data_IF_280203807736
#
_entry.id   IF_280203807736
#
_cell.length_a   1.000
_cell.length_b   1.000
_cell.length_c   1.000
_cell.angle_alpha   90.00
_cell.angle_beta   90.00
_cell.angle_gamma   90.00
#
_symmetry.space_group_name_H-M   'P 1'
#
loop_
_entity.id
_entity.type
_entity.pdbx_description
1 polymer ?
#
# COMPACT_ATOMS: atom_id res chain seq x y z
N UNK A 1 -6.65 -2.62 -8.62
CA UNK A 1 -5.93 -1.73 -8.36
C UNK A 1 -5.10 -1.20 -8.88
N UNK A 2 -4.88 -0.44 -9.99
CA UNK A 2 -4.05 -0.05 -11.41
C UNK A 2 -3.03 1.03 -10.72
N UNK A 3 -2.85 1.21 -9.61
CA UNK A 3 -2.22 2.73 -8.88
C UNK A 3 -0.71 2.26 -8.43
N UNK A 4 0.21 3.47 -9.08
CA UNK A 4 1.18 2.93 -8.53
C UNK A 4 1.78 3.88 -6.99
N UNK A 5 3.46 3.96 -6.90
CA UNK A 5 3.72 4.68 -5.53
C UNK A 5 2.92 5.96 -4.86
N UNK A 6 2.61 7.19 -6.20
CA UNK A 6 2.16 8.29 -6.18
C UNK A 6 0.65 8.50 -5.84
N UNK A 7 0.43 8.04 -6.26
CA UNK A 7 -1.44 7.73 -6.27
C UNK A 7 -1.94 7.03 -4.73
N UNK A 8 -0.70 5.83 -4.86
CA UNK A 8 -1.50 5.40 -3.04
C UNK A 8 -0.55 6.28 -2.10
N UNK A 9 0.56 7.19 -2.24
CA UNK A 9 1.10 7.62 -1.00
C UNK A 9 0.08 9.11 -0.98
N UNK A 10 -0.82 9.33 -2.17
CA UNK A 10 -1.68 10.51 -2.08
C UNK A 10 -3.11 10.03 -1.40
N UNK A 11 -3.66 8.75 -1.61
CA UNK A 11 -4.26 8.34 -1.10
C UNK A 11 -4.13 7.97 0.62
N UNK A 12 -2.71 7.92 0.66
CA UNK A 12 -2.14 8.02 2.46
C UNK A 12 -2.59 8.76 3.19
N UNK A 13 -2.42 10.39 2.26
CA UNK A 13 -2.30 11.62 3.12
C UNK A 13 -3.81 11.50 2.88
N UNK A 14 -4.58 12.04 1.80
CA UNK A 14 -6.23 12.36 2.26
C UNK A 14 -6.86 11.32 3.31
N UNK A 15 -7.01 10.27 3.40
CA UNK A 15 -7.44 9.21 4.30
C UNK A 15 -6.78 8.83 5.45
N UNK A 16 -5.79 8.87 5.89
CA UNK A 16 -4.77 8.84 7.02
C UNK A 16 -4.43 9.76 7.47
N UNK A 17 -4.33 11.27 6.78
CA UNK A 17 -3.36 12.15 7.06
C UNK A 17 -2.01 11.46 7.38
N UNK A 18 -1.56 10.96 6.49
CA UNK A 18 -0.07 10.58 6.94
C UNK A 18 0.90 10.36 5.75
N UNK A 19 2.08 11.17 5.65
CA UNK A 19 3.02 11.84 4.51
C UNK A 19 4.01 10.81 4.22
N UNK A 20 3.62 9.80 3.74
CA UNK A 20 4.23 8.43 3.13
C UNK A 20 5.95 8.64 2.88
N UNK A 21 5.90 9.60 2.61
CA UNK A 21 7.68 10.39 2.27
C UNK A 21 8.13 10.74 3.64
N UNK A 22 7.85 11.14 4.27
CA UNK A 22 8.62 11.27 5.71
C UNK A 22 9.10 10.50 6.09
N UNK A 23 8.82 9.10 5.92
CA UNK A 23 9.41 7.73 6.27
C UNK A 23 8.33 7.33 7.69
N UNK A 24 9.00 6.23 8.35
CA UNK A 24 8.23 6.03 9.66
C UNK A 24 7.20 5.23 9.42
N UNK A 25 6.45 4.86 8.36
CA UNK A 25 5.30 4.30 8.07
C UNK A 25 5.26 3.49 6.58
N UNK A 26 4.31 2.51 7.08
CA UNK A 26 4.40 1.42 5.88
C UNK A 26 2.92 1.14 5.84
N UNK A 27 2.01 1.32 4.32
CA UNK A 27 0.66 1.47 4.35
C UNK A 27 0.64 0.20 3.27
N UNK A 28 -0.41 -0.30 4.08
CA UNK A 28 -0.88 -1.54 3.09
C UNK A 28 -2.22 -1.54 2.49
N UNK A 29 -2.08 -1.36 0.88
CA UNK A 29 -3.58 -1.27 0.40
C UNK A 29 -4.14 -2.68 -0.10
N UNK A 30 -5.25 -3.60 0.30
CA UNK A 30 -5.67 -4.55 -0.22
C UNK A 30 -6.78 -4.26 -1.10
N UNK A 31 -6.63 -5.24 -2.02
CA UNK A 31 -7.48 -4.42 -3.23
C UNK A 31 -9.07 -4.97 -2.48
N UNK A 32 -10.29 -4.59 -2.74
CA UNK A 32 -11.13 -4.80 -2.47
C UNK A 32 -11.83 -6.63 -3.24
N UNK A 33 -11.39 -6.67 -4.44
CA UNK A 33 -11.17 -8.76 -4.36
C UNK A 33 -10.49 -9.11 -3.56
N UNK A 34 -9.69 -8.52 -2.54
CA UNK A 34 -8.65 -9.16 -1.98
C UNK A 34 -7.67 -10.25 -2.71
N UNK A 35 -7.07 -10.43 -3.82
CA UNK A 35 -6.58 -10.73 -4.66
C UNK A 35 -5.22 -10.09 -4.60
N UNK A 36 -4.91 -8.74 -4.42
CA UNK A 36 -3.49 -7.91 -4.54
C UNK A 36 -3.56 -7.08 -3.13
N UNK A 37 -2.71 -7.19 -2.84
CA UNK A 37 -1.99 -6.26 -1.64
C UNK A 37 -1.14 -5.68 -2.13
N UNK A 38 -1.03 -4.26 -2.14
CA UNK A 38 0.05 -3.10 -2.52
C UNK A 38 0.49 -3.11 -0.83
N UNK A 39 2.05 -2.63 -1.03
CA UNK A 39 2.50 -1.74 0.21
C UNK A 39 3.56 -0.69 -0.20
N UNK A 40 3.30 0.44 0.40
CA UNK A 40 4.06 1.68 0.05
C UNK A 40 5.15 1.68 1.40
N UNK A 41 5.81 2.48 1.57
CA UNK A 41 6.72 3.22 2.40
C UNK A 41 8.30 3.67 1.68
N UNK A 42 8.76 4.88 2.90
CA UNK A 42 9.67 5.52 2.35
C UNK A 42 10.66 5.69 3.18
N UNK A 43 12.19 5.63 2.74
CA UNK A 43 13.25 5.63 3.57
C UNK A 43 13.86 6.37 3.42
N UNK A 44 15.63 6.56 3.76
CA UNK A 44 16.49 7.36 3.54
C UNK A 44 17.09 6.85 2.03
N UNK A 45 17.03 6.08 1.37
CA UNK A 45 17.31 5.70 -0.16
C UNK A 45 15.86 5.86 -1.06
N UNK A 46 14.81 6.37 -0.20
CA UNK A 46 13.81 6.65 -1.22
C UNK A 46 12.58 5.88 -1.12
N UNK A 47 11.70 5.80 -2.25
CA UNK A 47 9.97 4.84 -1.95
C UNK A 47 10.65 3.91 -2.85
N UNK A 48 9.04 2.76 -2.23
CA UNK A 48 9.28 1.77 -2.48
C UNK A 48 7.84 1.47 -2.63
N UNK A 49 7.21 0.40 -3.95
CA UNK A 49 6.20 0.00 -3.72
C UNK A 49 6.36 -2.08 -3.94
N UNK A 50 5.58 -2.86 -2.95
CA UNK A 50 5.55 -4.00 -3.01
C UNK A 50 4.18 -4.52 -3.58
N UNK A 51 4.28 -5.27 -4.83
CA UNK A 51 2.79 -5.37 -5.16
C UNK A 51 2.99 -7.30 -4.94
N UNK A 52 1.71 -7.89 -4.42
CA UNK A 52 2.12 -9.33 -3.95
C UNK A 52 0.03 -9.91 -4.26
N UNK A 53 -0.12 -10.13 -5.15
CA UNK A 53 -1.33 -11.33 -5.46
C UNK A 53 -1.54 -12.01 -3.96
N UNK A 54 -2.49 -12.28 -3.38
CA UNK A 54 -2.89 -13.04 -2.06
C UNK A 54 -3.40 -14.64 -2.22
N UNK A 55 -3.10 -15.17 -1.80
CA UNK A 55 -3.54 -16.50 -1.39
C UNK A 55 -5.06 -16.63 -2.05
N UNK A 56 -5.85 -17.52 -2.42
CA UNK A 56 -7.51 -17.40 -2.14
C UNK A 56 -7.83 -18.37 -0.98
N UNK A 57 -8.52 -17.97 -0.90
CA UNK A 57 -9.11 -18.74 0.82
C UNK A 57 -8.16 -18.42 2.07
N UNK A 58 -7.06 -18.05 1.98
CA UNK A 58 -6.14 -17.82 2.81
C UNK A 58 -6.18 -16.17 3.72
N UNK A 59 -6.31 -15.49 2.73
CA UNK A 59 -6.11 -13.89 3.27
C UNK A 59 -8.26 -13.10 2.97
N UNK A 60 -8.83 -14.19 2.82
CA UNK A 60 -10.12 -13.79 2.31
C UNK A 60 -11.14 -13.53 3.28
N UNK A 61 -10.23 -14.51 4.50
CA UNK A 61 -11.41 -14.23 5.79
C UNK A 61 -11.40 -13.14 6.90
N UNK A 62 -12.09 -12.35 6.79
CA UNK A 62 -12.33 -11.41 7.91
C UNK A 62 -14.06 -10.45 7.36
#
# INVERSE_FOLDING_TARGET
MRSGYGSLSAIAHEYLNIDVNKGGHWIVFISRSREVAKVIGHDEHGSILITRRLDKGRYQQL
#
